data_IF_061276558305
#
_entry.id   IF_061276558305
#
_cell.length_a   1.000
_cell.length_b   1.000
_cell.length_c   1.000
_cell.angle_alpha   90.00
_cell.angle_beta   90.00
_cell.angle_gamma   90.00
#
_symmetry.space_group_name_H-M   'P 1'
#
loop_
_entity.id
_entity.type
_entity.pdbx_description
1 polymer ?
#
# COMPACT_ATOMS: atom_id res chain seq x y z
N UNK A 1 -2.72 0.26 16.55
CA UNK A 1 -1.14 0.36 17.18
C UNK A 1 -0.27 2.02 17.54
N UNK A 2 -1.36 2.77 16.95
CA UNK A 2 -0.50 4.14 16.68
C UNK A 2 -0.20 4.98 18.00
N UNK A 3 -1.16 4.44 18.90
CA UNK A 3 -1.05 4.69 20.13
C UNK A 3 -0.09 4.28 21.08
N UNK A 4 0.74 3.39 20.71
CA UNK A 4 1.90 2.43 21.52
C UNK A 4 3.27 3.38 21.81
N UNK A 5 3.91 4.23 20.83
CA UNK A 5 4.64 4.97 21.00
C UNK A 5 4.45 6.41 22.46
N UNK A 6 3.00 6.53 22.44
CA UNK A 6 2.70 7.46 23.53
C UNK A 6 2.75 7.16 24.66
N UNK A 7 2.10 5.93 24.67
CA UNK A 7 1.99 5.11 26.41
C UNK A 7 3.84 4.78 26.76
N UNK A 8 4.36 4.56 25.38
CA UNK A 8 5.96 4.11 26.32
C UNK A 8 6.81 5.07 26.17
N UNK A 9 6.60 6.78 25.49
CA UNK A 9 7.18 7.84 26.24
C UNK A 9 6.35 7.95 27.16
N UNK A 10 5.03 7.80 27.64
CA UNK A 10 4.45 8.30 29.25
C UNK A 10 4.85 7.22 30.15
N UNK A 11 5.55 6.31 30.18
CA UNK A 11 5.73 4.93 31.23
C UNK A 11 7.47 5.71 31.36
N UNK A 12 8.18 5.97 30.56
CA UNK A 12 9.59 6.62 30.28
C UNK A 12 9.81 8.00 31.25
N UNK A 13 8.58 8.56 30.65
CA UNK A 13 8.18 10.39 31.47
C UNK A 13 7.90 9.81 33.03
N UNK A 14 7.31 9.19 33.59
CA UNK A 14 6.86 8.80 34.70
C UNK A 14 7.87 7.43 35.80
N UNK A 15 8.42 6.88 34.66
CA UNK A 15 10.13 6.11 35.11
C UNK A 15 10.58 7.26 35.95
N UNK A 16 11.23 8.08 35.21
CA UNK A 16 12.31 9.02 34.95
C UNK A 16 11.83 9.83 36.71
N UNK A 17 10.62 10.68 36.56
CA UNK A 17 10.17 11.44 37.26
C UNK A 17 10.21 10.86 38.77
N UNK A 18 9.49 9.55 39.05
CA UNK A 18 9.97 8.51 40.15
C UNK A 18 11.28 8.46 40.41
N UNK A 19 12.40 7.85 39.38
CA UNK A 19 13.98 7.99 39.71
C UNK A 19 14.39 9.22 40.45
N UNK A 20 13.44 10.49 40.37
CA UNK A 20 14.43 12.09 40.84
C UNK A 20 13.79 11.99 42.08
N UNK A 21 12.62 11.62 43.03
CA UNK A 21 11.83 11.79 43.67
C UNK A 21 12.13 10.21 44.77
N UNK A 22 13.48 9.51 44.02
CA UNK A 22 13.91 8.39 44.55
C UNK A 22 12.78 7.30 45.23
N UNK A 23 11.29 7.37 44.55
CA UNK A 23 10.04 6.68 44.69
C UNK A 23 10.38 5.12 43.92
N UNK A 24 10.34 4.06 44.92
CA UNK A 24 9.87 2.74 44.38
C UNK A 24 9.47 2.52 43.15
N UNK A 25 7.70 3.68 42.77
CA UNK A 25 6.94 3.14 42.09
C UNK A 25 7.88 3.15 40.74
N UNK A 26 9.02 3.67 40.75
CA UNK A 26 9.94 3.40 39.67
C UNK A 26 10.10 2.12 38.67
N UNK A 27 10.48 0.76 39.69
CA UNK A 27 10.46 -0.27 39.57
C UNK A 27 8.90 -0.39 38.11
N UNK A 28 7.52 0.12 39.10
CA UNK A 28 6.23 -0.62 38.16
C UNK A 28 6.28 -0.36 36.91
N UNK A 29 6.68 1.26 36.27
CA UNK A 29 6.95 1.51 35.05
C UNK A 29 8.13 0.92 33.88
N UNK A 30 9.25 0.44 35.39
CA UNK A 30 10.47 -0.42 34.14
C UNK A 30 10.03 -1.36 33.87
N UNK A 31 9.18 -2.44 34.84
CA UNK A 31 8.64 -3.67 34.75
C UNK A 31 7.74 -3.43 33.38
N UNK A 32 6.70 -2.85 32.79
CA UNK A 32 5.91 -2.56 32.39
C UNK A 32 6.79 -2.30 30.52
N UNK A 33 7.70 -1.54 30.82
CA UNK A 33 8.59 -1.26 29.84
C UNK A 33 9.34 -2.49 28.86
N UNK A 34 9.71 -3.83 30.14
CA UNK A 34 10.36 -4.19 30.01
C UNK A 34 8.91 -5.66 29.53
N UNK A 35 7.81 -5.73 30.06
CA UNK A 35 6.83 -6.96 29.77
C UNK A 35 6.51 -6.69 28.25
N UNK A 36 6.39 -5.02 27.82
CA UNK A 36 6.19 -4.61 26.86
C UNK A 36 6.85 -4.75 25.40
N UNK A 37 8.71 -5.61 25.61
CA UNK A 37 9.29 -4.96 24.62
C UNK A 37 9.06 -6.24 23.49
N UNK A 38 8.73 -7.11 23.57
CA UNK A 38 7.94 -7.42 22.41
C UNK A 38 6.93 -7.09 21.32
N UNK A 39 6.91 -6.21 21.91
CA UNK A 39 5.66 -4.84 21.34
C UNK A 39 6.68 -3.97 20.38
N UNK A 40 7.75 -3.41 21.32
CA UNK A 40 8.42 -2.50 21.10
C UNK A 40 9.35 -2.99 19.86
N UNK A 41 10.04 -4.29 19.65
CA UNK A 41 10.78 -4.57 18.55
C UNK A 41 9.82 -4.73 17.36
N UNK A 42 8.79 -5.08 17.48
CA UNK A 42 7.20 -5.11 16.44
C UNK A 42 7.48 -3.79 15.66
N UNK A 43 7.53 -2.68 16.72
CA UNK A 43 6.62 -1.28 16.20
C UNK A 43 8.35 -0.40 16.09
N UNK A 44 9.23 -0.24 16.94
CA UNK A 44 10.26 0.23 16.38
C UNK A 44 11.83 -0.87 16.08
N UNK A 45 12.43 -0.89 14.95
CA UNK A 45 13.22 -1.71 14.72
C UNK A 45 14.54 -0.34 14.67
N UNK A 46 15.10 -0.67 15.98
CA UNK A 46 16.03 0.21 16.20
C UNK A 46 17.43 -0.45 15.63
N UNK A 47 17.32 -1.47 15.07
CA UNK A 47 18.29 -2.37 14.29
C UNK A 47 18.09 -3.17 13.31
N UNK A 48 17.59 -3.41 12.18
CA UNK A 48 17.06 -3.67 11.24
C UNK A 48 18.12 -4.82 10.61
N UNK A 49 17.84 -5.83 10.86
CA UNK A 49 18.95 -6.97 10.25
C UNK A 49 19.44 -6.52 9.01
N UNK A 50 21.09 -6.66 8.64
CA UNK A 50 22.02 -6.88 7.67
C UNK A 50 21.07 -7.35 6.94
N UNK A 51 20.05 -6.92 5.54
CA UNK A 51 19.98 -7.55 4.65
C UNK A 51 21.27 -7.67 3.64
N UNK A 52 21.63 -8.77 3.99
CA UNK A 52 22.79 -9.38 2.82
C UNK A 52 22.22 -9.41 1.53
N UNK A 53 21.92 -8.87 0.38
CA UNK A 53 21.38 -9.01 -0.84
C UNK A 53 21.85 -10.41 -1.33
N UNK A 54 20.29 -11.20 -1.30
CA UNK A 54 21.09 -12.77 -1.63
C UNK A 54 21.98 -12.49 -3.25
N UNK A 55 23.02 -13.29 -3.58
CA UNK A 55 23.85 -13.08 -4.98
C UNK A 55 22.92 -13.26 -5.73
N UNK A 56 21.75 -13.93 -5.96
CA UNK A 56 20.72 -14.86 -6.76
C UNK A 56 19.93 -14.12 -7.05
N UNK A 57 18.83 -13.98 -8.16
CA UNK A 57 17.92 -13.49 -8.79
C UNK A 57 17.25 -12.66 -7.86
N UNK A 58 17.36 -10.91 -7.99
CA UNK A 58 16.13 -10.20 -6.86
C UNK A 58 15.38 -9.58 -8.22
N UNK A 59 14.10 -9.34 -7.34
CA UNK A 59 12.93 -8.50 -8.24
C UNK A 59 12.31 -7.49 -7.24
N UNK A 60 11.72 -6.26 -7.36
CA UNK A 60 11.29 -5.25 -6.93
C UNK A 60 9.99 -5.30 -6.85
N UNK A 61 9.38 -5.10 -5.83
CA UNK A 61 7.81 -5.05 -5.72
C UNK A 61 7.40 -3.97 -5.10
N UNK A 62 6.33 -2.98 -5.55
CA UNK A 62 5.75 -2.05 -5.11
C UNK A 62 4.33 -1.92 -5.04
N UNK A 63 3.80 -1.49 -4.03
CA UNK A 63 2.44 -1.36 -3.77
C UNK A 63 2.25 0.13 -3.34
N UNK A 64 0.85 0.35 -3.71
CA UNK A 64 0.93 1.55 -4.14
C UNK A 64 -0.75 2.24 -4.04
N UNK A 65 -1.30 2.77 -3.09
CA UNK A 65 -2.66 3.46 -3.03
C UNK A 65 -2.86 4.95 -3.52
N UNK A 66 -3.77 4.85 -5.01
CA UNK A 66 -3.82 5.89 -5.61
C UNK A 66 -5.15 6.80 -4.98
N UNK A 67 -5.38 6.74 -4.32
CA UNK A 67 -7.35 7.53 -3.66
C UNK A 67 -7.61 8.13 -4.86
N UNK A 68 -8.16 7.28 -6.14
CA UNK A 68 -8.49 7.61 -6.98
C UNK A 68 -7.85 8.59 -7.92
N UNK A 69 -6.68 9.06 -7.78
CA UNK A 69 -5.99 9.80 -8.16
C UNK A 69 -7.01 11.09 -8.41
N UNK A 70 -7.38 11.25 -7.63
CA UNK A 70 -8.24 12.66 -7.06
C UNK A 70 -8.91 13.69 -8.10
N UNK A 71 -9.50 12.27 -9.19
CA UNK A 71 -10.55 12.54 -10.11
C UNK A 71 -11.64 13.07 -9.39
N UNK A 72 -12.29 13.46 -8.76
CA UNK A 72 -12.86 14.20 -8.08
C UNK A 72 -12.33 15.57 -8.18
N UNK A 73 -11.25 16.18 -7.77
CA UNK A 73 -10.65 17.55 -7.90
C UNK A 73 -10.29 18.10 -9.27
N UNK A 74 -10.28 16.82 -10.49
CA UNK A 74 -10.19 16.91 -11.54
C UNK A 74 -11.74 17.74 -12.05
N UNK A 75 -12.54 16.55 -11.89
CA UNK A 75 -13.74 16.73 -12.62
C UNK A 75 -14.14 17.93 -12.08
N UNK A 76 -14.21 18.33 -10.47
CA UNK A 76 -14.68 19.92 -10.21
C UNK A 76 -13.67 21.01 -10.63
N UNK A 77 -12.90 20.51 -10.94
CA UNK A 77 -12.01 22.20 -11.73
C UNK A 77 -10.80 22.78 -10.59
N UNK A 78 -11.26 22.20 -9.54
CA UNK A 78 -10.34 22.28 -8.42
C UNK A 78 -8.91 21.86 -8.92
N UNK A 79 -8.40 20.92 -9.41
CA UNK A 79 -6.91 20.43 -10.10
C UNK A 79 -7.01 19.97 -10.81
N UNK A 80 -6.62 20.18 -12.28
CA UNK A 80 -6.42 19.89 -13.60
C UNK A 80 -5.49 18.95 -13.96
N UNK A 81 -4.71 18.88 -13.22
CA UNK A 81 -3.29 17.90 -13.22
C UNK A 81 -3.20 16.74 -12.84
N UNK A 82 -3.80 16.73 -12.20
CA UNK A 82 -3.70 15.97 -10.60
C UNK A 82 -3.59 14.13 -11.76
N UNK A 83 -4.35 14.21 -12.30
CA UNK A 83 -4.48 12.91 -13.65
C UNK A 83 -2.79 12.85 -13.86
N UNK A 84 -2.29 13.49 -14.61
CA UNK A 84 -0.85 14.08 -15.08
C UNK A 84 0.36 13.87 -13.88
N UNK A 85 0.32 14.60 -13.06
CA UNK A 85 1.15 14.33 -11.54
C UNK A 85 1.23 13.20 -10.78
N UNK A 86 -0.11 12.35 -10.68
CA UNK A 86 0.04 10.91 -10.64
C UNK A 86 1.03 9.86 -11.46
N UNK A 87 0.90 9.94 -12.45
CA UNK A 87 1.11 9.35 -13.87
C UNK A 87 2.51 9.99 -13.69
N UNK A 88 3.22 10.91 -13.28
CA UNK A 88 4.30 11.29 -13.37
C UNK A 88 5.24 11.06 -12.13
N UNK A 89 4.43 10.27 -10.93
CA UNK A 89 4.85 9.97 -10.02
C UNK A 89 5.29 8.19 -10.27
N UNK A 90 4.29 7.53 -10.97
CA UNK A 90 4.40 6.26 -10.93
C UNK A 90 5.44 5.94 -11.98
N UNK A 91 5.49 7.25 -12.68
CA UNK A 91 6.61 6.96 -13.69
C UNK A 91 8.13 6.97 -13.61
N UNK A 92 8.39 7.64 -12.25
CA UNK A 92 9.37 7.12 -11.44
C UNK A 92 9.41 6.34 -10.71
N UNK A 93 8.60 5.65 -9.65
CA UNK A 93 8.45 4.42 -9.13
C UNK A 93 8.77 3.25 -9.90
N UNK A 94 10.03 3.30 -10.27
CA UNK A 94 10.14 1.91 -10.80
C UNK A 94 10.37 0.11 -10.19
N UNK A 95 9.76 0.09 -10.65
CA UNK A 95 9.46 -1.76 -10.38
C UNK A 95 9.27 -2.90 -10.86
N UNK A 96 9.60 -4.17 -11.00
CA UNK A 96 9.41 -4.66 -11.61
C UNK A 96 8.23 -5.32 -11.57
N UNK A 97 7.47 -5.70 -10.27
CA UNK A 97 5.70 -5.79 -10.36
C UNK A 97 5.03 -4.44 -9.49
N UNK A 98 4.25 -3.97 -9.58
CA UNK A 98 3.44 -3.13 -9.05
C UNK A 98 2.07 -3.30 -9.04
N UNK A 99 1.81 -3.12 -7.71
CA UNK A 99 0.32 -3.79 -7.57
C UNK A 99 -0.02 -1.95 -6.74
N UNK A 100 -1.55 -1.85 -7.89
CA UNK A 100 -1.82 -0.47 -7.21
C UNK A 100 -3.11 -0.50 -7.12
N UNK A 101 -3.92 -0.10 -6.10
CA UNK A 101 -5.21 0.07 -5.46
C UNK A 101 -5.96 1.75 -5.96
N UNK A 102 -6.97 1.29 -5.87
CA UNK A 102 -7.47 2.69 -6.09
C UNK A 102 -7.16 3.27 -7.38
N UNK A 103 -6.85 2.36 -8.38
CA UNK A 103 -6.78 2.97 -9.61
C UNK A 103 -7.72 3.16 -10.17
N UNK A 104 -7.73 4.58 -10.54
CA UNK A 104 -8.76 5.25 -11.53
C UNK A 104 -8.36 5.50 -13.12
N UNK A 105 -9.49 4.73 -13.47
CA UNK A 105 -8.86 4.71 -15.47
C UNK A 105 -9.91 5.03 -15.86
N UNK A 106 -9.49 6.33 -16.79
CA UNK A 106 -10.53 6.64 -17.89
C UNK A 106 -9.81 6.52 -19.21
N UNK A 107 -10.81 6.05 -20.61
CA UNK A 107 -10.19 6.12 -21.78
C UNK A 107 -10.50 7.75 -22.33
N UNK A 108 -11.95 7.87 -21.83
CA UNK A 108 -12.22 9.42 -22.08
C UNK A 108 -11.74 10.84 -21.55
N UNK A 109 -10.44 10.44 -20.39
CA UNK A 109 -10.00 11.32 -20.38
C UNK A 109 -8.35 11.04 -20.55
N UNK A 110 -7.71 11.56 -21.01
CA UNK A 110 -6.34 11.00 -21.59
C UNK A 110 -4.74 11.36 -20.46
N UNK A 111 -5.83 12.49 -19.29
CA UNK A 111 -4.62 12.18 -18.09
C UNK A 111 -4.68 10.85 -17.20
N UNK A 112 -6.42 10.21 -17.32
CA UNK A 112 -6.45 9.42 -16.70
C UNK A 112 -6.84 8.23 -17.13
N UNK A 113 -6.01 7.80 -18.16
CA UNK A 113 -5.52 6.60 -19.24
C UNK A 113 -4.22 6.18 -18.77
N UNK A 114 -4.42 5.38 -17.83
CA UNK A 114 -3.17 5.15 -16.62
C UNK A 114 -3.11 4.10 -17.22
N UNK A 115 -3.74 3.10 -17.27
CA UNK A 115 -3.69 1.35 -17.83
C UNK A 115 -2.77 1.42 -19.27
N UNK A 116 -3.20 2.04 -19.80
CA UNK A 116 -2.39 2.11 -21.29
C UNK A 116 -1.28 2.83 -20.96
N UNK A 117 -1.31 4.08 -20.35
CA UNK A 117 0.38 4.37 -20.32
C UNK A 117 1.12 3.90 -19.47
N UNK A 118 0.88 3.09 -18.56
CA UNK A 118 1.54 2.13 -17.47
C UNK A 118 2.18 1.02 -17.99
N UNK A 119 1.48 0.49 -19.01
CA UNK A 119 0.88 -0.78 -19.52
C UNK A 119 2.39 -0.87 -21.14
N UNK A 120 2.48 0.89 -21.16
CA UNK A 120 4.09 0.56 -22.36
C UNK A 120 5.44 0.09 -21.75
N UNK A 121 5.42 0.42 -20.48
CA UNK A 121 6.86 0.04 -19.99
C UNK A 121 6.56 -1.28 -18.98
N UNK A 122 5.80 -2.00 -18.60
CA UNK A 122 5.39 -3.24 -18.14
C UNK A 122 4.44 -3.77 -19.41
N UNK A 123 5.29 -4.95 -19.72
CA UNK A 123 4.32 -5.70 -20.86
C UNK A 123 3.13 -6.55 -20.51
N UNK A 124 3.09 -6.56 -19.17
CA UNK A 124 1.83 -7.58 -18.61
C UNK A 124 1.19 -6.84 -17.52
N UNK A 125 -0.05 -7.08 -17.72
CA UNK A 125 -1.17 -6.51 -16.56
C UNK A 125 -2.47 -7.53 -16.10
N UNK A 126 -2.81 -7.15 -15.35
CA UNK A 126 -4.35 -7.49 -14.86
C UNK A 126 -4.81 -6.37 -14.39
N UNK A 127 -6.14 -6.12 -14.41
CA UNK A 127 -6.82 -5.08 -13.78
C UNK A 127 -8.16 -5.37 -13.29
N UNK A 128 -8.36 -5.53 -12.23
CA UNK A 128 -10.13 -5.81 -12.05
C UNK A 128 -10.89 -4.61 -11.22
N UNK A 129 -11.97 -4.44 -12.08
CA UNK A 129 -13.14 -3.38 -11.94
C UNK A 129 -13.95 -3.52 -10.51
N UNK A 130 -13.67 -2.44 -9.88
CA UNK A 130 -14.51 -2.32 -8.58
C UNK A 130 -15.82 -2.21 -8.54
N UNK A 131 -16.76 -2.41 -9.83
CA UNK A 131 -17.93 -2.08 -10.01
C UNK A 131 -18.41 -2.69 -11.47
N UNK A 132 -18.14 -3.95 -12.10
CA UNK A 132 -18.34 -3.57 -13.19
C UNK A 132 -19.87 -3.70 -14.04
N UNK A 133 -20.87 -3.25 -13.17
CA UNK A 133 -22.21 -2.86 -13.30
C UNK A 133 -22.39 -1.71 -13.89
N UNK A 134 -21.60 -0.44 -13.34
CA UNK A 134 -21.64 0.93 -13.39
C UNK A 134 -20.80 2.18 -13.93
N UNK A 135 -20.37 1.27 -15.24
CA UNK A 135 -19.33 1.62 -16.20
C UNK A 135 -20.59 2.86 -17.15
N UNK A 136 -20.43 3.78 -16.79
CA UNK A 136 -21.30 4.82 -17.72
C UNK A 136 -20.55 5.55 -18.93
N UNK A 137 -19.31 4.88 -18.62
CA UNK A 137 -17.91 5.59 -20.08
C UNK A 137 -17.55 6.34 -19.28
N UNK A 138 -17.82 6.74 -17.87
CA UNK A 138 -16.58 8.23 -17.16
C UNK A 138 -15.48 7.42 -16.71
N UNK A 139 -15.54 6.28 -16.90
CA UNK A 139 -13.99 5.25 -16.26
C UNK A 139 -14.42 4.87 -15.09
N UNK A 140 -13.48 3.91 -14.40
CA UNK A 140 -13.15 2.73 -13.11
C UNK A 140 -12.38 3.00 -12.42
N UNK A 141 -12.53 2.61 -11.09
CA UNK A 141 -11.56 2.52 -10.13
C UNK A 141 -11.78 0.83 -9.91
N UNK A 142 -10.91 0.26 -9.31
CA UNK A 142 -10.01 -1.02 -9.15
C UNK A 142 -8.58 -1.23 -9.04
N UNK A 143 -8.32 -2.62 -8.69
CA UNK A 143 -7.20 -3.22 -8.43
C UNK A 143 -6.22 -3.22 -9.57
N UNK A 144 -5.21 -3.35 -10.09
CA UNK A 144 -4.19 -3.32 -10.83
C UNK A 144 -2.89 -3.97 -10.49
N UNK A 145 -2.52 -5.26 -10.91
CA UNK A 145 -1.08 -5.97 -10.89
C UNK A 145 -0.06 -5.57 -12.46
N UNK A 146 1.08 -4.74 -12.19
CA UNK A 146 1.96 -4.45 -13.64
C UNK A 146 2.59 -5.23 -13.69
N UNK A 147 3.21 -6.01 -14.67
CA UNK A 147 4.60 -6.63 -14.25
C UNK A 147 5.30 -6.89 -15.31
N UNK A 148 6.90 -6.89 -15.25
CA UNK A 148 7.81 -7.04 -16.56
C UNK A 148 7.77 -8.25 -16.50
N UNK A 149 7.49 -9.22 -15.73
CA UNK A 149 7.28 -10.70 -16.21
C UNK A 149 5.97 -11.14 -16.60
N UNK A 150 5.94 -12.37 -17.10
CA UNK A 150 4.48 -12.62 -17.77
C UNK A 150 3.96 -13.42 -16.98
N UNK A 151 2.67 -12.74 -17.01
CA UNK A 151 1.32 -13.27 -16.17
C UNK A 151 0.52 -14.45 -16.93
N UNK A 152 0.76 -15.63 -16.23
CA UNK A 152 -0.02 -16.51 -16.75
C UNK A 152 -1.68 -17.28 -16.37
N UNK A 153 -1.79 -16.51 -15.11
CA UNK A 153 -3.35 -16.39 -14.52
C UNK A 153 -3.63 -15.46 -13.74
N UNK A 154 -5.05 -15.11 -13.65
CA UNK A 154 -5.82 -14.03 -13.05
C UNK A 154 -6.55 -14.47 -12.19
N UNK A 155 -7.25 -14.29 -11.37
CA UNK A 155 -8.16 -14.71 -10.42
C UNK A 155 -8.96 -13.53 -9.62
N UNK A 156 -9.50 -13.39 -9.58
CA UNK A 156 -10.54 -11.96 -8.82
C UNK A 156 -11.51 -12.14 -8.16
N UNK A 157 -11.56 -11.54 -6.83
CA UNK A 157 -12.83 -11.74 -5.98
C UNK A 157 -13.04 -10.26 -5.82
N UNK A 158 -14.45 -9.64 -6.03
CA UNK A 158 -14.91 -8.41 -5.59
C UNK A 158 -16.14 -8.39 -4.03
N UNK A 159 -15.87 -7.52 -3.65
CA UNK A 159 -17.28 -8.20 -2.33
C UNK A 159 -17.67 -6.38 -2.61
N UNK A 160 -18.91 -6.30 -2.62
CA UNK A 160 -19.79 -5.39 -3.23
C UNK A 160 -20.26 -5.01 -1.56
N UNK A 161 -20.71 -3.74 -1.73
CA UNK A 161 -21.22 -2.40 -2.22
C UNK A 161 -19.84 -1.08 -2.61
N UNK A 162 -18.69 -2.06 -1.95
CA UNK A 162 -17.59 -1.13 -1.83
C UNK A 162 -16.50 -1.22 -2.70
N UNK A 163 -15.29 -0.57 -3.06
CA UNK A 163 -14.36 -1.11 -4.29
C UNK A 163 -13.28 -1.94 -2.95
N UNK A 164 -13.93 -2.91 -2.35
CA UNK A 164 -12.99 -3.82 -1.66
C UNK A 164 -12.83 -5.40 -2.36
N UNK A 165 -11.54 -6.21 -2.43
CA UNK A 165 -11.16 -7.00 -3.07
C UNK A 165 -10.03 -7.73 -3.68
N UNK A 166 -10.17 -8.61 -4.20
CA UNK A 166 -8.69 -9.13 -4.45
C UNK A 166 -8.17 -9.57 -5.97
N UNK A 167 -7.16 -8.90 -6.50
CA UNK A 167 -7.06 -9.72 -7.65
C UNK A 167 -5.49 -10.11 -7.34
N UNK A 168 -5.72 -11.57 -8.12
CA UNK A 168 -4.38 -12.17 -8.10
C UNK A 168 -3.51 -12.19 -9.08
N UNK A 169 -2.47 -12.42 -9.36
CA UNK A 169 -1.76 -13.30 -10.70
C UNK A 169 -0.55 -14.01 -10.31
N UNK A 170 -0.73 -15.36 -10.82
CA UNK A 170 0.34 -16.08 -11.40
C UNK A 170 1.58 -15.73 -12.33
N UNK A 171 2.68 -15.20 -11.88
CA UNK A 171 3.90 -14.47 -12.63
C UNK A 171 4.87 -15.17 -12.39
N UNK A 172 5.14 -15.93 -13.84
CA UNK A 172 6.50 -16.41 -14.18
C UNK A 172 7.94 -15.69 -13.89
N UNK A 173 9.01 -16.22 -13.31
CA UNK A 173 9.97 -15.57 -12.81
C UNK A 173 11.24 -16.33 -12.84
N UNK A 174 11.57 -16.44 -14.09
CA UNK A 174 12.96 -17.80 -14.69
C UNK A 174 12.24 -18.65 -14.67
N UNK A 175 12.72 -20.16 -13.55
CA UNK A 175 11.84 -21.10 -13.75
C UNK A 175 10.39 -21.25 -13.01
N UNK A 176 10.46 -20.11 -11.92
CA UNK A 176 9.52 -20.56 -10.99
C UNK A 176 8.44 -19.59 -11.07
N UNK A 177 7.35 -20.00 -10.76
CA UNK A 177 5.96 -18.94 -10.57
C UNK A 177 5.69 -18.98 -9.44
N UNK A 178 4.96 -16.95 -8.93
CA UNK A 178 4.83 -16.57 -7.59
C UNK A 178 3.47 -16.37 -7.83
N UNK A 179 2.71 -16.53 -6.79
CA UNK A 179 1.82 -16.11 -6.88
C UNK A 179 1.84 -14.44 -6.01
N UNK A 180 1.03 -13.76 -6.71
CA UNK A 180 1.23 -12.15 -6.35
C UNK A 180 -0.33 -11.84 -6.05
N UNK A 181 -0.46 -11.27 -4.98
CA UNK A 181 -2.25 -10.53 -4.80
C UNK A 181 -2.00 -9.11 -4.08
N UNK A 182 -2.73 -8.17 -4.80
CA UNK A 182 -3.21 -7.31 -4.56
C UNK A 182 -4.82 -6.94 -4.21
N UNK A 183 -4.62 -6.57 -2.68
CA UNK A 183 -6.00 -6.39 -1.78
C UNK A 183 -6.15 -5.22 -1.33
N UNK A 184 -7.75 -4.83 -1.78
CA UNK A 184 -8.48 -3.79 -0.95
C UNK A 184 -9.05 -4.26 0.11
N UNK A 185 -8.89 -3.48 1.73
CA UNK A 185 -9.74 -4.11 2.28
C UNK A 185 -10.76 -2.82 2.69
N UNK A 186 -11.90 -3.15 2.89
CA UNK A 186 -12.71 -2.53 3.82
C UNK A 186 -11.77 -1.15 4.41
N UNK A 187 -12.31 0.24 4.40
CA UNK A 187 -12.00 1.58 5.24
C UNK A 187 -12.35 1.15 6.72
N UNK A 188 -12.07 1.12 7.98
CA UNK A 188 -12.14 1.40 9.02
C UNK A 188 -13.10 2.47 8.95
N UNK A 189 -13.50 3.53 8.58
CA UNK A 189 -14.25 4.56 8.55
C UNK A 189 -14.62 5.33 9.49
N UNK A 190 -13.15 5.37 10.34
CA UNK A 190 -12.44 6.61 11.31
C UNK A 190 -12.94 7.91 10.93
N UNK A 191 -14.24 8.83 11.35
CA UNK A 191 -14.82 9.50 10.73
C UNK A 191 -14.26 10.48 12.10
N UNK A 192 -12.67 11.34 11.70
CA UNK A 192 -12.72 12.62 12.63
C UNK A 192 -13.56 13.30 12.97
#
# INVERSE_FOLDING_TARGET
MMTYPMVLAGHLFFAFSWIVVKSRKAFLSLALFFLSYSIFDRTIKLFPPDVKPRQDFTFSVLSYNLMYGDYHGFVTGTDKNTGTSQYNVLDTLTADIRCLQELYNSQNYKEFDLINKLSKRNEYYVYMHSNPGNDKGEGSVGLAIFSRFPIINKKEQYWPPNNNGILAADIVINSDTIRVMNVQLKSMGIRV
#
